data_IF_513633851944
#
_entry.id   IF_513633851944
#
_cell.length_a   1.000
_cell.length_b   1.000
_cell.length_c   1.000
_cell.angle_alpha   90.00
_cell.angle_beta   90.00
_cell.angle_gamma   90.00
#
_symmetry.space_group_name_H-M   'P 1'
#
loop_
_entity.id
_entity.type
_entity.pdbx_description
1 polymer ?
#
# COMPACT_ATOMS: atom_id res chain seq x y z
N UNK A 1 -146.80 99.09 -57.75
CA UNK A 1 -146.50 97.94 -56.79
C UNK A 1 -146.17 96.87 -57.44
N UNK A 2 -145.63 96.21 -59.06
CA UNK A 2 -144.87 95.70 -59.18
C UNK A 2 -143.35 95.87 -58.97
N UNK A 3 -142.78 96.76 -59.47
CA UNK A 3 -141.43 96.99 -59.01
C UNK A 3 -140.78 97.15 -57.32
N UNK A 4 -141.56 97.15 -56.65
CA UNK A 4 -141.12 97.22 -55.19
C UNK A 4 -141.27 95.63 -54.53
N UNK A 5 -142.04 94.61 -55.91
CA UNK A 5 -141.68 93.08 -54.66
C UNK A 5 -140.73 92.59 -55.53
N UNK A 6 -139.93 92.93 -57.07
CA UNK A 6 -138.84 92.74 -57.73
C UNK A 6 -138.03 92.96 -57.07
N UNK A 7 -138.01 94.20 -56.58
CA UNK A 7 -136.84 94.76 -55.45
C UNK A 7 -136.56 94.11 -54.10
N UNK A 8 -137.67 93.84 -53.50
CA UNK A 8 -137.22 92.91 -52.20
C UNK A 8 -137.30 91.33 -52.43
N UNK A 9 -137.40 90.53 -53.90
CA UNK A 9 -137.17 89.73 -54.03
C UNK A 9 -135.89 89.48 -54.29
N UNK A 10 -134.92 90.64 -55.17
CA UNK A 10 -133.65 90.00 -55.71
C UNK A 10 -132.84 90.80 -54.49
N UNK A 11 -133.58 91.40 -53.37
CA UNK A 11 -132.36 91.98 -52.08
C UNK A 11 -132.52 90.12 -51.48
N UNK A 12 -133.63 89.92 -50.95
CA UNK A 12 -133.52 88.42 -50.52
C UNK A 12 -132.60 87.22 -51.33
N UNK A 13 -132.84 87.07 -53.04
CA UNK A 13 -131.77 86.34 -53.61
C UNK A 13 -130.52 86.62 -53.61
N UNK A 14 -130.40 87.84 -53.72
CA UNK A 14 -128.79 88.56 -53.43
C UNK A 14 -128.16 88.01 -51.95
N UNK A 15 -129.15 87.98 -50.96
CA UNK A 15 -128.79 87.93 -49.74
C UNK A 15 -128.19 86.24 -49.51
N UNK A 16 -129.21 85.69 -50.11
CA UNK A 16 -129.19 84.19 -49.87
C UNK A 16 -127.77 83.50 -51.01
N UNK A 17 -127.58 84.21 -52.00
CA UNK A 17 -126.62 83.83 -52.95
C UNK A 17 -125.47 84.27 -52.28
N UNK A 18 -124.94 85.61 -51.66
CA UNK A 18 -124.05 86.07 -50.76
C UNK A 18 -124.01 84.86 -49.47
N UNK A 19 -124.56 84.41 -49.24
CA UNK A 19 -124.53 83.37 -47.87
C UNK A 19 -124.18 82.63 -48.46
N UNK A 20 -124.68 81.42 -50.00
CA UNK A 20 -123.88 80.36 -50.25
C UNK A 20 -122.50 80.43 -51.13
N UNK A 21 -122.44 81.95 -51.02
CA UNK A 21 -120.85 81.67 -51.70
C UNK A 21 -119.83 82.16 -50.21
N UNK A 22 -120.50 82.52 -49.46
CA UNK A 22 -119.35 82.74 -48.48
C UNK A 22 -119.57 81.38 -47.31
N UNK A 23 -119.95 80.31 -47.86
CA UNK A 23 -120.34 79.13 -47.01
C UNK A 23 -119.21 78.21 -48.74
N UNK A 24 -119.53 78.48 -49.16
CA UNK A 24 -118.65 78.08 -50.52
C UNK A 24 -117.01 78.47 -50.13
N UNK A 25 -116.82 79.64 -49.93
CA UNK A 25 -115.86 79.93 -49.79
C UNK A 25 -114.86 79.80 -48.30
N UNK A 26 -115.86 79.87 -47.62
CA UNK A 26 -115.33 79.57 -45.64
C UNK A 26 -114.85 77.35 -45.92
N UNK A 27 -115.95 76.69 -46.89
CA UNK A 27 -115.25 75.42 -47.25
C UNK A 27 -114.54 75.38 -47.94
N UNK A 28 -113.88 75.93 -48.88
CA UNK A 28 -112.58 76.46 -49.38
C UNK A 28 -111.24 76.39 -48.99
N UNK A 29 -111.73 77.42 -48.01
CA UNK A 29 -110.36 77.80 -47.22
C UNK A 29 -110.09 76.72 -46.49
N UNK A 30 -111.40 76.14 -45.30
CA UNK A 30 -111.13 74.97 -44.91
C UNK A 30 -110.65 73.65 -45.34
N UNK A 31 -110.80 73.48 -46.90
CA UNK A 31 -110.14 72.48 -47.66
C UNK A 31 -108.90 72.71 -48.08
N UNK A 32 -108.17 73.89 -48.38
CA UNK A 32 -107.24 74.48 -48.73
C UNK A 32 -106.20 74.06 -47.32
N UNK A 33 -106.45 74.75 -46.11
CA UNK A 33 -105.42 74.88 -45.24
C UNK A 33 -105.59 73.48 -44.36
N UNK A 34 -106.81 72.67 -44.81
CA UNK A 34 -106.54 71.19 -44.56
C UNK A 34 -105.82 70.03 -45.54
N UNK A 35 -105.44 70.95 -46.71
CA UNK A 35 -104.55 70.15 -48.02
C UNK A 35 -103.19 70.28 -47.37
N UNK A 36 -103.04 71.72 -47.23
CA UNK A 36 -101.79 72.06 -46.84
C UNK A 36 -101.15 71.98 -45.38
N UNK A 37 -101.87 71.15 -44.10
CA UNK A 37 -101.66 70.51 -43.48
C UNK A 37 -101.26 69.02 -43.71
N UNK A 38 -101.74 68.16 -44.74
CA UNK A 38 -102.10 66.81 -45.16
C UNK A 38 -100.24 67.06 -46.05
N UNK A 39 -100.25 68.24 -46.73
CA UNK A 39 -98.50 68.32 -47.54
C UNK A 39 -97.52 68.39 -46.45
N UNK A 40 -97.96 69.14 -45.36
CA UNK A 40 -96.41 69.05 -44.31
C UNK A 40 -96.48 67.46 -44.06
N UNK A 41 -97.65 66.92 -43.34
CA UNK A 41 -97.23 65.73 -42.60
C UNK A 41 -96.83 64.67 -43.69
N UNK A 42 -96.64 64.40 -44.93
CA UNK A 42 -96.17 63.67 -46.28
C UNK A 42 -94.93 64.22 -46.13
N UNK A 43 -93.81 65.46 -46.37
CA UNK A 43 -92.66 65.78 -46.42
C UNK A 43 -92.22 65.36 -45.32
N UNK A 44 -92.71 65.56 -44.16
CA UNK A 44 -92.12 65.29 -42.66
C UNK A 44 -92.36 63.56 -42.74
N UNK A 45 -93.64 62.57 -43.23
CA UNK A 45 -93.66 61.20 -43.70
C UNK A 45 -91.96 60.82 -45.22
N UNK A 46 -91.82 61.66 -45.67
CA UNK A 46 -90.90 61.01 -46.92
C UNK A 46 -89.53 61.63 -46.10
N UNK A 47 -89.49 62.54 -45.42
CA UNK A 47 -87.81 62.78 -44.61
C UNK A 47 -87.92 61.96 -43.82
N UNK A 48 -88.62 60.75 -42.95
CA UNK A 48 -88.44 60.12 -41.66
C UNK A 48 -87.97 58.73 -42.75
N UNK A 49 -88.97 58.25 -43.85
CA UNK A 49 -88.49 57.21 -45.35
C UNK A 49 -87.36 57.44 -45.58
N UNK A 50 -86.45 58.57 -45.90
CA UNK A 50 -85.21 58.42 -46.41
C UNK A 50 -83.99 57.97 -45.48
N UNK A 51 -84.27 58.56 -44.33
CA UNK A 51 -83.71 58.45 -42.93
C UNK A 51 -83.78 57.22 -42.63
N UNK A 52 -84.57 56.76 -42.48
CA UNK A 52 -84.48 54.87 -42.41
C UNK A 52 -84.27 54.18 -43.57
N UNK A 53 -84.07 54.36 -44.47
CA UNK A 53 -83.65 54.08 -45.77
C UNK A 53 -82.46 54.13 -45.91
N UNK A 54 -81.42 55.01 -45.43
CA UNK A 54 -80.40 55.55 -45.23
C UNK A 54 -79.45 54.49 -44.01
N UNK A 55 -80.60 54.68 -42.80
CA UNK A 55 -79.71 53.47 -41.58
C UNK A 55 -80.03 52.48 -41.66
N UNK A 56 -81.51 51.38 -42.68
CA UNK A 56 -81.36 50.08 -43.33
C UNK A 56 -80.44 50.07 -44.07
N UNK A 57 -79.74 50.53 -45.12
CA UNK A 57 -78.48 50.94 -45.62
C UNK A 57 -77.18 50.39 -44.86
N UNK A 58 -77.05 51.49 -43.99
CA UNK A 58 -76.02 51.62 -42.85
C UNK A 58 -75.95 49.92 -41.84
N UNK A 59 -77.24 49.36 -41.52
CA UNK A 59 -77.04 48.37 -40.52
C UNK A 59 -76.83 47.12 -42.25
N UNK A 60 -77.33 47.17 -43.02
CA UNK A 60 -76.92 46.12 -43.56
C UNK A 60 -75.94 45.41 -44.48
N UNK A 61 -75.02 46.74 -44.55
CA UNK A 61 -73.96 46.95 -45.17
C UNK A 61 -72.65 46.71 -43.42
N UNK A 62 -72.63 46.99 -42.57
CA UNK A 62 -72.06 46.31 -41.05
C UNK A 62 -72.60 45.15 -40.79
N UNK A 63 -73.42 44.54 -40.83
CA UNK A 63 -74.35 43.08 -40.82
C UNK A 63 -73.43 42.21 -41.57
N UNK A 64 -73.21 42.70 -42.85
CA UNK A 64 -72.02 41.57 -43.64
C UNK A 64 -71.33 41.85 -43.42
N UNK A 65 -70.59 43.19 -43.14
CA UNK A 65 -69.23 42.89 -42.80
C UNK A 65 -68.88 42.38 -41.16
N UNK A 66 -69.81 42.29 -40.61
CA UNK A 66 -69.03 41.46 -39.31
C UNK A 66 -69.91 39.65 -39.42
N UNK A 67 -70.51 39.69 -40.80
CA UNK A 67 -70.37 37.97 -40.93
C UNK A 67 -69.42 37.31 -41.85
N UNK A 68 -68.95 38.07 -42.86
CA UNK A 68 -66.98 38.01 -43.13
C UNK A 68 -66.41 38.09 -42.17
N UNK A 69 -66.56 38.86 -41.01
CA UNK A 69 -65.77 38.61 -39.91
C UNK A 69 -65.61 36.65 -39.11
N UNK A 70 -67.08 36.90 -38.98
CA UNK A 70 -67.28 35.78 -37.67
C UNK A 70 -66.69 34.31 -38.72
N UNK A 71 -66.94 34.55 -40.39
CA UNK A 71 -66.58 33.41 -40.64
C UNK A 71 -65.22 33.26 -41.22
N UNK A 72 -64.29 34.32 -41.51
CA UNK A 72 -62.67 34.26 -41.01
C UNK A 72 -62.23 33.94 -39.79
N UNK A 73 -62.76 34.20 -38.89
CA UNK A 73 -62.39 33.64 -37.18
C UNK A 73 -63.42 31.98 -36.98
N UNK A 74 -64.25 31.66 -37.56
CA UNK A 74 -65.07 30.41 -37.81
C UNK A 74 -63.52 29.42 -38.24
N UNK A 75 -63.16 29.43 -39.51
CA UNK A 75 -61.78 29.50 -40.15
C UNK A 75 -60.34 28.82 -39.36
N UNK A 76 -60.61 29.77 -38.90
CA UNK A 76 -59.55 30.07 -37.82
C UNK A 76 -59.21 29.10 -36.67
N UNK A 77 -60.84 29.13 -36.19
CA UNK A 77 -61.02 28.06 -34.70
C UNK A 77 -60.89 27.23 -35.67
N UNK A 78 -61.10 26.22 -36.55
CA UNK A 78 -61.10 25.16 -37.20
C UNK A 78 -60.14 24.74 -37.33
N UNK A 79 -58.99 25.77 -37.89
CA UNK A 79 -57.50 24.83 -38.31
C UNK A 79 -56.63 25.35 -36.87
N UNK A 80 -57.41 26.37 -35.42
CA UNK A 80 -56.12 25.81 -34.38
C UNK A 80 -56.50 24.66 -33.22
N UNK A 81 -58.45 24.45 -33.49
CA UNK A 81 -58.59 23.08 -33.06
C UNK A 81 -57.78 21.58 -33.73
N UNK A 82 -57.84 21.54 -34.92
CA UNK A 82 -57.05 20.58 -35.52
C UNK A 82 -55.59 20.70 -35.42
N UNK A 83 -54.62 21.73 -35.02
CA UNK A 83 -53.51 21.53 -34.39
C UNK A 83 -53.12 21.30 -33.12
N UNK A 84 -54.39 21.70 -32.23
CA UNK A 84 -54.44 21.44 -30.63
C UNK A 84 -54.80 19.86 -31.14
N UNK A 85 -55.67 18.75 -31.26
CA UNK A 85 -55.93 17.29 -31.55
C UNK A 85 -54.88 16.93 -31.73
N UNK A 86 -53.86 17.39 -33.29
CA UNK A 86 -52.49 16.52 -33.35
C UNK A 86 -51.52 17.12 -32.14
N UNK A 87 -51.06 18.28 -31.36
CA UNK A 87 -50.45 18.28 -30.40
C UNK A 87 -50.74 17.08 -29.31
N UNK A 88 -52.28 16.99 -28.93
CA UNK A 88 -52.61 16.52 -27.76
C UNK A 88 -52.18 14.55 -28.42
N UNK A 89 -52.67 14.11 -29.48
CA UNK A 89 -52.14 12.93 -30.25
C UNK A 89 -50.77 12.36 -29.74
N UNK A 90 -49.52 13.32 -30.11
CA UNK A 90 -48.11 13.32 -30.07
C UNK A 90 -47.90 13.65 -28.80
N UNK A 91 -48.41 14.38 -27.85
CA UNK A 91 -48.27 14.32 -26.46
C UNK A 91 -48.69 12.79 -25.72
N UNK A 92 -49.85 12.41 -25.94
CA UNK A 92 -49.64 10.65 -25.73
C UNK A 92 -48.99 9.46 -25.84
N UNK A 93 -48.78 9.96 -27.33
CA UNK A 93 -47.59 9.04 -28.33
C UNK A 93 -46.52 9.04 -27.06
N UNK A 94 -45.76 9.80 -26.74
CA UNK A 94 -44.52 10.07 -26.27
C UNK A 94 -44.82 10.35 -24.66
N UNK A 95 -45.90 10.09 -24.07
CA UNK A 95 -46.15 9.48 -22.77
C UNK A 95 -46.07 8.07 -22.56
N UNK A 96 -46.20 7.37 -23.70
CA UNK A 96 -46.56 6.01 -23.90
C UNK A 96 -45.19 5.71 -24.15
N UNK A 97 -44.45 6.25 -25.04
CA UNK A 97 -43.16 5.96 -25.01
C UNK A 97 -42.10 5.83 -23.86
N UNK A 98 -42.55 7.11 -23.10
CA UNK A 98 -41.41 7.34 -22.28
C UNK A 98 -42.29 6.11 -20.77
N UNK A 99 -43.11 5.64 -20.81
CA UNK A 99 -43.43 5.12 -20.31
C UNK A 99 -42.93 3.45 -20.36
N UNK A 100 -42.94 2.96 -21.29
CA UNK A 100 -42.35 1.92 -22.07
C UNK A 100 -40.76 1.84 -21.53
N UNK A 101 -40.18 2.92 -22.27
CA UNK A 101 -38.51 2.64 -22.07
C UNK A 101 -38.37 2.72 -20.23
N UNK A 102 -39.38 3.18 -19.21
CA UNK A 102 -39.20 3.27 -18.14
C UNK A 102 -38.84 1.89 -17.30
N UNK A 103 -40.13 1.06 -18.27
CA UNK A 103 -39.84 -0.19 -17.95
C UNK A 103 -39.27 -1.03 -18.30
N UNK A 104 -39.07 -1.00 -19.66
CA UNK A 104 -37.68 -1.47 -20.06
C UNK A 104 -36.15 -1.07 -19.51
N UNK A 105 -35.62 0.08 -18.55
CA UNK A 105 -35.02 0.21 -17.80
C UNK A 105 -34.89 -0.26 -16.86
N UNK A 106 -36.03 -0.35 -16.17
CA UNK A 106 -36.09 -0.85 -14.63
C UNK A 106 -35.65 -2.63 -14.47
N UNK A 107 -36.32 -3.14 -15.75
CA UNK A 107 -35.85 -4.40 -15.75
C UNK A 107 -34.51 -4.87 -16.01
N UNK A 108 -33.91 -4.06 -16.64
CA UNK A 108 -32.35 -4.18 -17.09
C UNK A 108 -31.74 -3.82 -15.84
N UNK A 109 -32.18 -2.79 -15.10
CA UNK A 109 -31.46 -2.89 -13.63
C UNK A 109 -31.72 -3.90 -12.96
N UNK A 110 -32.80 -4.37 -12.90
CA UNK A 110 -33.01 -5.34 -11.77
C UNK A 110 -31.88 -6.46 -12.10
N UNK A 111 -31.95 -7.19 -13.64
CA UNK A 111 -31.13 -8.21 -14.10
C UNK A 111 -29.94 -7.69 -13.92
N UNK A 112 -29.31 -6.42 -13.74
CA UNK A 112 -28.13 -6.24 -13.46
C UNK A 112 -27.39 -6.31 -12.10
N UNK A 113 -28.68 -5.85 -11.35
CA UNK A 113 -28.42 -6.49 -9.54
C UNK A 113 -28.40 -7.46 -9.55
N UNK A 114 -29.00 -7.99 -10.11
CA UNK A 114 -28.88 -9.93 -9.80
C UNK A 114 -27.56 -10.37 -10.10
N UNK A 115 -27.10 -9.95 -11.60
CA UNK A 115 -26.16 -10.71 -11.82
C UNK A 115 -24.87 -10.30 -11.47
N UNK A 116 -24.74 -9.11 -10.30
CA UNK A 116 -24.03 -8.17 -9.76
C UNK A 116 -23.81 -8.68 -8.33
N UNK A 117 -24.77 -9.05 -7.64
CA UNK A 117 -25.06 -10.08 -6.46
C UNK A 117 -24.51 -11.64 -6.49
N UNK A 118 -24.61 -12.17 -7.08
CA UNK A 118 -24.20 -13.48 -8.04
C UNK A 118 -22.71 -13.54 -8.04
N UNK A 119 -22.12 -12.14 -8.99
CA UNK A 119 -20.71 -11.85 -9.43
C UNK A 119 -19.77 -11.74 -7.79
N UNK A 120 -20.51 -10.79 -6.97
CA UNK A 120 -20.10 -10.89 -6.06
C UNK A 120 -19.64 -11.50 -4.84
N UNK A 121 -21.15 -12.79 -4.59
CA UNK A 121 -20.67 -14.13 -3.94
C UNK A 121 -19.70 -14.69 -4.62
N UNK A 122 -19.54 -15.34 -5.77
CA UNK A 122 -18.18 -16.09 -6.39
C UNK A 122 -17.18 -15.06 -6.16
N UNK A 123 -16.99 -14.43 -6.32
CA UNK A 123 -15.50 -13.55 -5.80
C UNK A 123 -15.27 -13.64 -4.17
N UNK A 124 -15.94 -13.94 -3.39
CA UNK A 124 -15.98 -14.02 -1.54
C UNK A 124 -15.72 -15.43 -1.86
N UNK A 125 -17.08 -16.19 -2.48
CA UNK A 125 -16.15 -17.22 -2.48
C UNK A 125 -14.83 -18.02 -3.07
N UNK A 126 -14.36 -17.08 -3.82
CA UNK A 126 -13.12 -17.32 -4.58
C UNK A 126 -11.77 -17.06 -3.96
N UNK A 127 -12.40 -15.44 -2.98
CA UNK A 127 -11.36 -15.25 -1.79
C UNK A 127 -10.97 -16.43 -0.57
N UNK A 128 -11.90 -16.63 -0.34
CA UNK A 128 -11.92 -17.43 0.74
C UNK A 128 -10.84 -18.56 0.41
N UNK A 129 -11.36 -19.60 -0.49
CA UNK A 129 -10.42 -20.69 -0.60
C UNK A 129 -9.17 -20.33 -1.24
N UNK A 130 -9.15 -19.32 -1.79
CA UNK A 130 -7.67 -19.09 -1.66
C UNK A 130 -6.96 -18.64 -0.68
N UNK A 131 -7.52 -17.81 0.66
CA UNK A 131 -6.93 -17.94 1.86
C UNK A 131 -6.63 -19.16 2.48
N UNK A 132 -8.09 -20.11 2.31
CA UNK A 132 -7.59 -21.47 2.93
C UNK A 132 -6.66 -22.10 2.32
N UNK A 133 -6.40 -22.37 1.02
CA UNK A 133 -4.98 -22.42 0.73
C UNK A 133 -3.58 -21.89 1.06
N UNK A 134 -3.69 -20.26 1.31
CA UNK A 134 -2.63 -20.03 1.77
C UNK A 134 -2.29 -20.59 3.20
N UNK A 135 -2.90 -20.30 3.57
CA UNK A 135 -3.27 -21.30 5.08
C UNK A 135 -2.24 -22.66 5.34
N UNK A 136 -3.34 -23.71 4.29
CA UNK A 136 -2.77 -24.71 4.38
C UNK A 136 -1.43 -25.04 3.66
N UNK A 137 -0.84 -24.15 2.79
CA UNK A 137 0.38 -24.23 1.97
C UNK A 137 1.85 -23.25 3.23
N UNK A 138 0.86 -22.50 3.98
CA UNK A 138 2.03 -21.96 4.89
C UNK A 138 1.89 -23.20 5.84
N UNK A 139 1.65 -23.68 6.23
CA UNK A 139 1.21 -24.65 7.14
C UNK A 139 2.57 -26.34 6.93
N UNK A 140 2.57 -26.12 5.64
CA UNK A 140 3.17 -27.48 4.88
C UNK A 140 4.94 -27.42 5.37
N UNK A 141 5.02 -28.81 5.96
CA UNK A 141 6.11 -29.42 6.51
C UNK A 141 7.51 -28.65 5.53
N UNK A 142 7.42 -28.79 4.37
CA UNK A 142 8.27 -27.51 3.73
C UNK A 142 8.28 -26.39 3.44
N UNK A 143 7.20 -25.62 3.84
CA UNK A 143 7.36 -23.97 4.00
C UNK A 143 7.72 -23.55 5.48
N UNK A 144 7.79 -25.02 6.21
CA UNK A 144 8.15 -24.15 7.17
C UNK A 144 9.56 -24.62 7.41
N UNK A 145 9.81 -25.77 7.01
CA UNK A 145 11.27 -25.61 7.53
C UNK A 145 12.00 -24.93 6.15
N UNK A 146 11.51 -24.41 5.12
CA UNK A 146 11.87 -23.14 3.72
C UNK A 146 12.00 -21.96 5.23
N UNK A 147 11.17 -21.44 5.40
CA UNK A 147 11.47 -20.09 6.41
C UNK A 147 12.12 -20.65 7.71
N UNK A 148 12.19 -21.83 8.38
CA UNK A 148 13.57 -21.97 9.20
C UNK A 148 14.75 -21.86 8.77
N UNK A 149 14.91 -22.43 7.48
CA UNK A 149 16.66 -22.49 6.60
C UNK A 149 17.02 -21.06 6.51
N UNK A 150 15.60 -20.42 6.04
CA UNK A 150 15.89 -18.78 5.74
C UNK A 150 16.70 -17.88 6.88
N UNK A 151 15.93 -18.25 8.04
CA UNK A 151 15.96 -17.41 9.35
C UNK A 151 17.28 -18.04 9.61
N UNK A 152 18.02 -19.26 9.85
CA UNK A 152 19.36 -19.60 10.31
C UNK A 152 20.41 -19.40 8.96
N UNK A 153 19.85 -18.89 7.61
CA UNK A 153 20.94 -18.19 7.13
C UNK A 153 21.13 -16.75 7.06
N UNK A 154 20.09 -16.20 7.22
CA UNK A 154 19.92 -14.86 7.77
C UNK A 154 21.23 -15.19 9.23
N UNK A 155 20.90 -15.71 10.09
CA UNK A 155 21.92 -15.50 11.35
C UNK A 155 23.12 -15.76 11.18
N UNK A 156 23.03 -16.75 10.06
CA UNK A 156 24.97 -17.22 9.80
C UNK A 156 25.59 -16.19 8.87
N UNK A 157 24.89 -15.48 8.41
CA UNK A 157 25.30 -14.29 7.74
C UNK A 157 25.63 -12.86 8.56
N UNK A 158 25.00 -13.07 9.62
CA UNK A 158 25.13 -11.60 10.92
C UNK A 158 26.52 -12.19 11.41
N UNK A 159 26.34 -13.32 12.05
CA UNK A 159 27.20 -14.12 12.99
C UNK A 159 28.79 -14.28 11.83
N UNK A 160 28.73 -14.04 10.59
CA UNK A 160 29.86 -14.06 9.79
C UNK A 160 30.27 -12.76 9.51
N UNK A 161 29.56 -11.76 9.81
CA UNK A 161 29.92 -10.08 9.69
C UNK A 161 30.67 -9.80 10.70
N UNK A 162 29.56 -10.26 11.79
CA UNK A 162 30.18 -9.99 13.32
C UNK A 162 31.81 -10.35 12.93
N UNK A 163 32.28 -11.48 12.94
CA UNK A 163 33.89 -12.01 12.82
C UNK A 163 34.41 -11.50 11.86
N UNK A 164 33.68 -11.23 10.83
CA UNK A 164 34.95 -10.37 9.43
C UNK A 164 35.45 -9.05 10.12
N UNK A 165 34.65 -8.44 10.93
CA UNK A 165 34.77 -7.18 11.65
C UNK A 165 35.89 -7.27 12.66
N UNK A 166 34.99 -8.35 13.50
CA UNK A 166 36.42 -8.79 14.35
C UNK A 166 37.86 -8.90 13.95
N UNK A 167 37.76 -9.54 13.10
CA UNK A 167 39.21 -10.19 12.41
C UNK A 167 40.07 -9.13 11.10
N UNK A 168 39.20 -7.80 10.77
CA UNK A 168 39.50 -7.16 10.40
C UNK A 168 39.86 -5.85 11.70
N UNK A 169 40.20 -6.14 13.13
CA UNK A 169 40.10 -4.96 13.78
C UNK A 169 41.17 -5.75 14.52
N UNK A 170 42.48 -5.29 14.39
CA UNK A 170 43.67 -5.13 15.41
C UNK A 170 43.00 -5.40 16.79
N UNK A 171 42.06 -4.14 17.24
CA UNK A 171 41.49 -4.62 18.81
C UNK A 171 40.41 -5.44 19.00
N UNK A 172 40.03 -6.11 17.84
CA UNK A 172 38.84 -7.21 17.74
C UNK A 172 39.35 -8.29 18.98
N UNK A 173 38.12 -8.59 19.73
CA UNK A 173 38.50 -9.71 20.63
C UNK A 173 39.33 -11.02 20.50
N UNK A 174 39.18 -11.79 19.73
CA UNK A 174 39.60 -12.82 19.46
C UNK A 174 41.48 -12.49 19.00
N UNK A 175 41.77 -11.50 18.00
CA UNK A 175 42.94 -11.16 17.99
C UNK A 175 43.25 -10.83 18.92
N UNK A 176 43.08 -9.77 19.52
CA UNK A 176 43.27 -9.11 21.29
C UNK A 176 44.18 -10.56 22.49
N UNK A 177 42.68 -11.67 21.99
CA UNK A 177 43.46 -12.83 22.92
C UNK A 177 44.46 -13.53 22.02
N UNK A 178 44.47 -13.78 20.96
CA UNK A 178 45.81 -14.63 20.51
C UNK A 178 47.13 -13.74 20.90
N UNK A 179 46.99 -12.34 20.60
CA UNK A 179 48.11 -11.41 20.93
C UNK A 179 48.63 -11.65 22.39
N UNK A 180 47.54 -11.53 23.51
CA UNK A 180 48.11 -11.84 25.00
C UNK A 180 48.83 -12.86 24.63
N UNK A 181 47.98 -14.25 24.50
CA UNK A 181 48.54 -15.83 24.27
C UNK A 181 50.11 -15.87 23.45
N UNK A 182 50.42 -14.41 22.39
CA UNK A 182 51.92 -14.60 21.90
C UNK A 182 52.59 -14.10 22.75
N UNK A 183 52.01 -13.00 23.89
CA UNK A 183 53.22 -12.46 24.82
C UNK A 183 53.69 -13.23 25.48
N UNK A 184 52.36 -13.99 26.23
CA UNK A 184 52.72 -14.95 27.14
C UNK A 184 53.82 -15.55 27.03
N UNK A 185 53.75 -16.92 25.93
CA UNK A 185 54.93 -17.79 25.53
C UNK A 185 56.11 -16.94 25.18
N UNK A 186 56.19 -15.72 24.66
CA UNK A 186 57.61 -14.96 24.71
C UNK A 186 58.13 -14.80 25.71
N UNK A 187 57.39 -14.87 26.91
CA UNK A 187 57.94 -14.32 27.69
C UNK A 187 58.20 -15.81 28.85
N UNK A 188 57.63 -16.80 28.37
CA UNK A 188 58.02 -18.16 29.19
C UNK A 188 59.35 -18.53 28.50
N UNK A 189 59.55 -18.11 26.89
CA UNK A 189 60.44 -18.55 26.30
C UNK A 189 61.50 -17.91 26.94
N UNK A 190 62.01 -16.49 27.28
CA UNK A 190 62.86 -16.17 27.59
C UNK A 190 63.13 -16.57 28.76
N UNK A 191 62.35 -17.10 29.88
CA UNK A 191 62.76 -17.04 31.16
C UNK A 191 62.99 -18.54 30.77
N UNK A 192 62.98 -19.72 30.48
CA UNK A 192 63.12 -20.73 29.78
C UNK A 192 64.64 -20.41 29.24
N UNK A 193 65.13 -19.72 28.41
CA UNK A 193 66.14 -19.74 27.64
C UNK A 193 67.38 -19.01 28.56
N UNK A 194 66.98 -18.28 29.76
CA UNK A 194 67.55 -17.16 30.89
C UNK A 194 68.09 -18.62 32.00
N UNK A 195 66.98 -19.73 32.19
CA UNK A 195 67.18 -20.60 32.94
C UNK A 195 68.59 -21.76 32.42
N UNK A 196 68.18 -22.07 31.23
CA UNK A 196 69.06 -22.63 30.64
C UNK A 196 70.60 -22.64 30.38
N UNK A 197 70.52 -21.10 30.10
CA UNK A 197 71.97 -20.60 30.19
C UNK A 197 72.97 -20.41 31.59
N UNK A 198 72.16 -20.03 32.46
CA UNK A 198 72.35 -20.65 34.02
C UNK A 198 72.38 -22.24 34.15
N UNK A 199 72.12 -22.94 33.95
CA UNK A 199 72.50 -24.46 33.94
C UNK A 199 73.78 -24.87 33.19
N UNK A 200 73.52 -24.50 31.90
CA UNK A 200 74.67 -23.61 31.00
C UNK A 200 76.05 -23.91 31.52
N UNK A 201 76.23 -22.67 32.60
CA UNK A 201 77.44 -22.19 33.03
C UNK A 201 77.49 -23.09 34.09
N UNK A 202 76.83 -23.54 35.15
CA UNK A 202 76.91 -24.12 36.49
C UNK A 202 77.73 -25.45 35.51
N UNK A 203 77.21 -25.84 34.60
CA UNK A 203 77.67 -27.52 33.99
C UNK A 203 79.01 -27.44 33.62
N UNK A 204 79.37 -26.00 33.26
CA UNK A 204 80.72 -25.65 32.82
C UNK A 204 81.80 -25.62 33.78
N UNK A 205 81.35 -25.06 34.71
CA UNK A 205 82.09 -25.22 36.56
C UNK A 205 82.31 -26.46 36.79
N UNK A 206 81.01 -27.20 36.71
CA UNK A 206 81.66 -28.77 37.39
C UNK A 206 82.39 -29.67 36.59
N UNK A 207 82.19 -29.29 35.06
CA UNK A 207 83.31 -30.11 33.85
C UNK A 207 84.75 -29.50 34.32
N UNK A 208 85.21 -28.31 34.55
CA UNK A 208 86.35 -27.70 35.04
C UNK A 208 86.59 -28.54 36.34
N UNK A 209 86.05 -28.84 37.49
CA UNK A 209 86.47 -29.02 39.04
C UNK A 209 86.38 -30.74 38.69
N UNK A 210 85.10 -31.30 38.26
CA UNK A 210 86.20 -33.05 37.27
C UNK A 210 86.98 -32.80 37.16
N UNK A 211 87.44 -32.07 35.90
CA UNK A 211 88.73 -32.34 35.10
C UNK A 211 90.18 -32.47 36.19
N UNK A 212 89.92 -31.29 37.68
CA UNK A 212 90.50 -31.24 38.68
C UNK A 212 90.78 -32.73 38.98
N UNK A 213 89.54 -32.76 39.75
CA UNK A 213 89.97 -33.90 40.63
C UNK A 213 90.36 -35.06 39.95
N UNK A 214 90.07 -35.63 38.47
CA UNK A 214 90.22 -36.27 37.95
C UNK A 214 91.56 -36.52 37.68
N UNK A 215 92.66 -35.68 37.61
CA UNK A 215 94.02 -35.35 37.93
C UNK A 215 94.48 -35.63 39.13
N UNK A 216 93.89 -35.46 40.04
CA UNK A 216 94.14 -35.54 41.70
C UNK A 216 94.52 -37.10 42.26
N UNK A 217 93.23 -37.48 41.42
CA UNK A 217 93.19 -39.26 41.50
C UNK A 217 94.05 -40.16 40.96
N UNK A 218 94.48 -39.42 39.55
CA UNK A 218 95.52 -39.83 38.72
C UNK A 218 97.16 -39.98 39.88
N UNK A 219 97.55 -38.51 40.22
CA UNK A 219 98.81 -38.62 40.66
C UNK A 219 98.70 -39.21 42.30
N UNK A 220 97.14 -39.53 43.04
CA UNK A 220 96.95 -40.24 44.27
C UNK A 220 97.37 -41.81 43.68
N UNK A 221 96.80 -42.32 42.95
CA UNK A 221 96.65 -43.66 42.60
C UNK A 221 98.38 -44.20 42.21
N UNK A 222 99.35 -42.71 40.93
CA UNK A 222 100.85 -43.37 40.60
C UNK A 222 101.39 -43.33 42.50
N UNK A 223 101.21 -42.25 43.09
CA UNK A 223 101.69 -42.38 44.56
C UNK A 223 101.69 -43.93 45.33
N UNK A 224 100.29 -44.22 44.72
CA UNK A 224 99.57 -45.56 45.72
C UNK A 224 100.37 -46.79 44.96
N UNK A 225 100.47 -46.51 43.97
CA UNK A 225 101.45 -47.67 43.07
C UNK A 225 102.88 -47.63 43.02
N UNK A 226 103.54 -46.88 43.55
CA UNK A 226 104.47 -46.31 44.16
C UNK A 226 105.05 -47.02 45.55
N UNK A 227 104.19 -46.88 46.20
CA UNK A 227 104.24 -47.38 47.81
C UNK A 227 104.00 -49.04 47.62
N UNK A 228 103.16 -49.93 46.99
CA UNK A 228 102.78 -51.00 46.59
C UNK A 228 103.71 -51.69 46.06
N UNK A 229 104.36 -51.05 45.44
CA UNK A 229 105.61 -51.88 44.27
C UNK A 229 107.04 -51.73 45.43
N UNK A 230 107.03 -50.77 46.56
CA UNK A 230 108.16 -50.70 47.66
C UNK A 230 108.12 -51.96 48.35
N UNK A 231 106.49 -51.83 49.25
CA UNK A 231 106.10 -53.19 49.89
C UNK A 231 106.27 -54.24 49.49
N UNK A 232 106.35 -54.49 48.10
CA UNK A 232 106.31 -55.70 47.72
C UNK A 232 107.63 -56.14 47.64
N UNK A 233 108.40 -54.98 46.83
CA UNK A 233 110.45 -55.20 47.29
C UNK A 233 110.57 -55.96 48.60
N UNK A 234 109.78 -55.41 49.65
CA UNK A 234 110.40 -55.21 51.13
C UNK A 234 109.86 -56.48 51.63
N UNK A 235 108.62 -57.43 51.01
CA UNK A 235 107.86 -58.55 51.36
C UNK A 235 108.64 -59.25 50.79
N UNK A 236 109.59 -59.53 49.35
CA UNK A 236 110.15 -60.60 48.82
C UNK A 236 111.75 -60.85 49.32
N UNK A 237 112.32 -59.37 49.76
CA UNK A 237 113.72 -58.97 50.79
C UNK A 237 113.00 -60.44 51.85
N UNK A 238 112.63 -60.19 52.59
CA UNK A 238 112.32 -60.73 54.05
C UNK A 238 112.08 -61.97 53.30
N UNK A 239 111.20 -62.32 52.38
CA UNK A 239 111.15 -64.14 52.04
C UNK A 239 112.09 -64.56 51.59
N UNK A 240 112.98 -64.19 50.90
CA UNK A 240 114.79 -64.45 50.67
C UNK A 240 115.26 -64.57 51.73
N UNK A 241 115.61 -63.76 52.51
CA UNK A 241 115.97 -64.05 54.14
C UNK A 241 115.24 -64.71 54.43
N UNK A 242 114.39 -65.59 55.15
CA UNK A 242 113.38 -66.59 55.92
C UNK A 242 113.73 -67.93 54.85
N UNK A 243 114.00 -68.44 53.70
CA UNK A 243 114.65 -69.44 52.98
C UNK A 243 115.91 -69.30 53.13
N UNK A 244 116.96 -68.41 53.37
CA UNK A 244 118.59 -67.96 53.51
C UNK A 244 118.52 -69.00 55.26
N UNK A 245 117.36 -68.43 56.51
CA UNK A 245 117.46 -68.83 57.37
C UNK A 245 117.06 -70.45 57.36
N UNK A 246 116.33 -70.64 56.72
CA UNK A 246 115.53 -72.40 56.84
C UNK A 246 116.88 -72.79 56.41
N UNK A 247 117.56 -72.95 54.98
CA UNK A 247 118.81 -73.23 54.74
C UNK A 247 120.07 -73.18 55.63
N UNK A 248 120.46 -72.32 56.23
CA UNK A 248 121.50 -72.22 57.25
C UNK A 248 120.87 -73.51 58.93
N UNK A 249 119.47 -73.51 58.97
CA UNK A 249 119.02 -74.11 60.02
C UNK A 249 119.45 -75.50 59.80
N UNK A 250 118.91 -75.89 58.45
CA UNK A 250 118.66 -77.87 58.04
C UNK A 250 120.24 -77.40 58.11
N UNK A 251 121.31 -77.00 57.61
CA UNK A 251 122.58 -77.31 57.96
C UNK A 251 123.43 -77.67 59.12
N UNK A 252 123.05 -76.52 60.17
CA UNK A 252 123.38 -76.18 61.75
C UNK A 252 122.85 -78.09 62.05
N UNK A 253 121.65 -78.12 61.85
CA UNK A 253 120.99 -79.42 62.04
C UNK A 253 121.64 -80.40 61.83
N UNK A 254 122.01 -80.76 60.00
CA UNK A 254 122.89 -82.05 59.56
C UNK A 254 124.38 -82.01 60.31
N UNK A 255 124.72 -80.97 60.99
CA UNK A 255 126.13 -80.71 61.29
C UNK A 255 126.29 -81.51 62.66
N UNK A 256 124.89 -80.98 63.70
CA UNK A 256 124.87 -81.59 65.13
C UNK A 256 123.96 -83.34 64.67
N UNK A 257 123.33 -83.61 63.64
CA UNK A 257 123.52 -84.98 63.40
C UNK A 257 124.66 -85.55 63.25
N UNK A 258 125.20 -84.89 62.87
CA UNK A 258 127.02 -86.00 62.45
C UNK A 258 128.13 -85.74 63.76
N UNK A 259 128.01 -84.53 64.50
CA UNK A 259 128.64 -85.14 65.66
C UNK A 259 127.64 -85.92 66.45
N UNK A 260 126.86 -86.08 66.58
CA UNK A 260 125.66 -87.50 67.63
C UNK A 260 126.22 -88.75 67.44
N UNK A 261 126.63 -88.61 65.59
CA UNK A 261 127.01 -90.26 65.21
C UNK A 261 128.21 -90.65 65.75
N UNK A 262 129.34 -89.33 65.54
CA UNK A 262 130.83 -89.37 66.33
C UNK A 262 131.18 -89.86 67.39
N UNK A 263 130.10 -90.04 68.72
CA UNK A 263 130.19 -90.01 70.14
C UNK A 263 129.74 -90.66 70.42
N UNK A 264 129.33 -92.02 70.13
CA UNK A 264 128.62 -93.17 70.68
C UNK A 264 127.99 -93.21 72.12
N UNK A 265 126.80 -93.06 71.85
CA UNK A 265 125.62 -93.36 73.19
C UNK A 265 124.43 -93.49 72.50
N UNK A 266 124.20 -94.63 72.79
CA UNK A 266 122.65 -95.09 72.56
C UNK A 266 121.54 -94.68 73.71
N UNK A 267 120.63 -94.33 72.65
CA UNK A 267 118.89 -94.05 72.86
C UNK A 267 118.83 -93.05 74.32
N UNK A 268 117.63 -92.11 73.82
CA UNK A 268 116.24 -92.05 74.11
C UNK A 268 115.61 -91.95 72.92
#
# INVERSE_FOLDING_TARGET
MLSELLYKMAKQNYQSLTEVVKQVAEQQHLQSSEIEKNKAVLFQLQAKFQELEKEMNSILLETKTTEREIHLQDDAIEVTKYHCENLEAQVRALYFENMKLRFDAETIQEEYEMIFARNTEYREKIKAHKNLFWEMESKMPVMIELANKKAIVTELKTKKEELMNDLQNPEGSLIKQVQEEITLLKNEITSVKEFINKKTDLLEEEKKMHAKLKKEIEVQNKRYDAILKRLHCQLNKLHSNKRQWHWNIQQMEKKAAELRKCLGVVEL
#
